data_IF_872240723388
#
_entry.id   IF_872240723388
#
_cell.length_a   1.000
_cell.length_b   1.000
_cell.length_c   1.000
_cell.angle_alpha   90.00
_cell.angle_beta   90.00
_cell.angle_gamma   90.00
#
_symmetry.space_group_name_H-M   'P 1'
#
loop_
_entity.id
_entity.type
_entity.pdbx_description
1 polymer ?
#
# COMPACT_ATOMS: atom_id res chain seq x y z
N UNK A 1 0.67 -23.51 -7.39
CA UNK A 1 0.32 -22.74 -6.67
C UNK A 1 0.18 -22.84 -4.90
N UNK A 2 1.06 -22.85 -4.18
CA UNK A 2 0.48 -23.72 -3.03
C UNK A 2 -0.21 -22.14 -2.26
N UNK A 3 -1.12 -22.44 -1.35
CA UNK A 3 -1.76 -21.01 -1.03
C UNK A 3 -2.01 -21.84 0.79
N UNK A 4 -1.82 -21.05 1.71
CA UNK A 4 -1.48 -21.16 3.25
C UNK A 4 -2.67 -19.77 3.55
N UNK A 5 -3.27 -20.34 4.50
CA UNK A 5 -4.11 -19.67 5.14
C UNK A 5 -3.84 -20.06 7.10
N UNK A 6 -3.72 -18.93 7.97
CA UNK A 6 -3.52 -18.57 8.89
C UNK A 6 -4.71 -17.30 9.78
N UNK A 7 -5.29 -17.76 10.76
CA UNK A 7 -5.73 -16.65 11.77
C UNK A 7 -5.22 -15.55 12.27
N UNK A 8 -4.97 -14.52 12.14
CA UNK A 8 -4.05 -13.31 12.59
C UNK A 8 -4.86 -12.57 13.74
N UNK A 9 -5.83 -12.94 14.48
CA UNK A 9 -6.43 -11.85 14.96
C UNK A 9 -8.31 -12.03 14.59
N UNK A 10 -9.49 -11.20 15.66
CA UNK A 10 -10.45 -10.92 15.47
C UNK A 10 -10.72 -10.67 13.88
N UNK A 11 -11.59 -11.46 12.89
CA UNK A 11 -11.71 -10.97 11.54
C UNK A 11 -10.57 -10.87 10.79
N UNK A 12 -9.41 -10.61 11.29
CA UNK A 12 -7.98 -11.43 10.41
C UNK A 12 -7.90 -12.94 9.57
N UNK A 13 -7.70 -12.96 8.68
CA UNK A 13 -6.66 -13.91 7.90
C UNK A 13 -5.82 -13.58 7.01
N UNK A 14 -4.43 -13.93 7.37
CA UNK A 14 -3.43 -13.80 6.44
C UNK A 14 -3.32 -15.00 5.30
N UNK A 15 -3.11 -14.68 4.46
CA UNK A 15 -2.96 -15.44 3.17
C UNK A 15 -1.56 -15.61 2.56
N UNK A 16 -0.68 -16.99 2.57
CA UNK A 16 0.50 -16.93 1.95
C UNK A 16 -0.04 -17.19 0.59
N UNK A 17 0.65 -17.12 -0.41
CA UNK A 17 0.48 -17.65 -1.62
C UNK A 17 1.85 -17.84 -2.44
N UNK A 18 2.15 -19.14 -2.49
CA UNK A 18 3.58 -19.59 -3.34
C UNK A 18 3.31 -19.24 -4.73
N UNK A 19 3.54 -18.50 -5.28
CA UNK A 19 3.09 -18.73 -7.18
C UNK A 19 3.87 -19.33 -7.56
N UNK A 20 5.35 -20.16 -7.38
CA UNK A 20 6.10 -20.10 -8.05
C UNK A 20 6.43 -19.23 -8.98
N UNK A 21 7.55 -19.62 -10.17
CA UNK A 21 8.04 -18.89 -11.36
C UNK A 21 6.67 -19.00 -12.25
N UNK A 22 5.97 -18.13 -12.82
CA UNK A 22 5.00 -18.13 -14.00
C UNK A 22 5.82 -17.13 -15.00
N UNK A 23 5.58 -18.31 -15.88
CA UNK A 23 6.36 -18.11 -17.69
C UNK A 23 5.05 -16.77 -18.15
N UNK A 24 5.80 -15.21 -17.93
CA UNK A 24 5.05 -14.25 -18.91
C UNK A 24 4.95 -15.02 -20.51
N UNK A 25 3.56 -14.98 -20.44
CA UNK A 25 3.46 -15.54 -21.76
C UNK A 25 3.47 -14.48 -23.03
N UNK A 26 3.59 -15.58 -24.16
CA UNK A 26 3.31 -13.94 -25.38
C UNK A 26 2.61 -13.03 -25.17
N UNK A 27 3.00 -11.84 -25.62
CA UNK A 27 2.43 -10.55 -25.66
C UNK A 27 2.36 -10.01 -24.26
N UNK A 28 2.95 -10.50 -23.15
CA UNK A 28 3.61 -9.29 -21.94
C UNK A 28 4.53 -8.83 -22.31
N UNK A 29 3.71 -7.14 -21.81
CA UNK A 29 4.94 -5.97 -21.89
C UNK A 29 4.79 -5.44 -20.51
N UNK A 30 5.91 -5.68 -19.65
CA UNK A 30 6.37 -5.06 -18.34
C UNK A 30 5.70 -3.36 -18.72
N UNK A 31 4.61 -3.03 -17.41
CA UNK A 31 4.63 -2.11 -17.39
C UNK A 31 5.91 -1.14 -17.20
N UNK A 32 6.24 0.25 -18.11
CA UNK A 32 7.16 0.71 -17.74
C UNK A 32 6.69 1.54 -16.36
N UNK A 33 7.25 1.87 -15.42
CA UNK A 33 7.37 2.79 -14.48
C UNK A 33 7.47 4.16 -15.08
N UNK A 34 6.56 4.95 -15.11
CA UNK A 34 6.27 6.35 -15.90
C UNK A 34 6.89 7.59 -14.54
N UNK A 35 6.76 9.08 -14.51
CA UNK A 35 7.01 9.93 -13.66
C UNK A 35 5.70 9.53 -12.74
N UNK A 36 5.69 9.60 -11.46
CA UNK A 36 5.22 9.65 -10.34
C UNK A 36 3.80 10.22 -10.35
N UNK A 37 2.98 9.28 -10.23
CA UNK A 37 1.22 9.92 -10.13
C UNK A 37 1.01 10.27 -8.79
N UNK A 38 -0.36 10.60 -8.64
CA UNK A 38 -1.30 11.08 -7.79
C UNK A 38 -0.85 10.49 -6.07
N UNK A 39 -0.21 8.92 -6.44
CA UNK A 39 0.18 8.45 -5.59
C UNK A 39 1.08 8.82 -4.39
N UNK A 40 2.30 9.71 -5.33
CA UNK A 40 3.39 10.69 -5.05
C UNK A 40 2.76 11.37 -3.73
N UNK A 41 2.22 12.42 -4.51
CA UNK A 41 1.77 13.58 -3.87
C UNK A 41 0.42 13.15 -2.40
N UNK A 42 0.19 11.76 -2.25
CA UNK A 42 -0.42 11.25 -1.31
C UNK A 42 0.30 10.94 -0.47
N UNK A 43 1.04 9.98 -0.96
CA UNK A 43 1.95 9.42 -0.45
C UNK A 43 3.16 10.66 1.17
N UNK A 44 3.12 11.55 0.24
CA UNK A 44 4.77 12.55 0.94
C UNK A 44 3.48 13.58 2.15
N UNK A 45 2.50 13.88 1.32
CA UNK A 45 1.42 14.49 2.70
C UNK A 45 0.91 12.95 4.21
N UNK A 46 0.93 12.27 3.82
CA UNK A 46 0.59 10.57 4.88
C UNK A 46 1.95 10.64 5.72
N UNK A 47 3.13 10.79 5.49
CA UNK A 47 4.25 10.93 5.72
C UNK A 47 4.53 12.02 6.52
N UNK A 48 4.54 13.06 5.95
CA UNK A 48 4.60 14.62 6.72
C UNK A 48 3.63 14.39 7.96
N UNK A 49 2.17 14.22 7.71
CA UNK A 49 1.25 13.85 9.30
C UNK A 49 1.46 12.83 9.67
N UNK A 50 2.50 12.11 9.89
CA UNK A 50 3.22 10.82 10.55
C UNK A 50 4.28 11.69 11.04
N UNK A 51 4.90 12.98 10.70
CA UNK A 51 5.54 14.01 11.34
C UNK A 51 7.32 13.37 10.79
N UNK A 52 7.14 12.55 9.38
CA UNK A 52 8.50 12.17 8.33
C UNK A 52 8.54 13.26 7.37
N UNK A 53 10.17 12.84 7.19
CA UNK A 53 10.81 13.49 5.31
C UNK A 53 9.54 13.07 4.54
N UNK A 54 9.54 13.14 4.02
CA UNK A 54 9.15 12.73 2.59
C UNK A 54 10.26 12.50 1.74
N UNK A 55 10.57 11.67 2.41
CA UNK A 55 12.01 10.58 1.77
C UNK A 55 11.79 9.96 0.65
N UNK A 56 12.26 9.56 -0.35
CA UNK A 56 12.21 9.31 -1.54
C UNK A 56 11.58 7.97 -1.65
N UNK A 57 10.24 7.75 -1.64
CA UNK A 57 9.70 6.50 -1.82
C UNK A 57 10.08 5.33 -2.75
N UNK A 58 10.18 4.36 -2.38
CA UNK A 58 10.73 3.21 -2.65
C UNK A 58 10.41 3.28 -4.36
N UNK A 59 11.21 2.26 -5.34
CA UNK A 59 10.89 1.69 -6.61
C UNK A 59 9.24 1.58 -6.85
N UNK A 60 8.92 2.66 -7.56
CA UNK A 60 7.11 2.27 -7.44
C UNK A 60 7.09 1.09 -8.43
N UNK A 61 6.04 0.37 -7.61
CA UNK A 61 5.67 -1.30 -8.33
C UNK A 61 4.30 -1.13 -9.12
N UNK A 62 4.82 -1.20 -10.24
CA UNK A 62 3.07 -1.29 -11.21
C UNK A 62 3.34 -2.15 -11.66
N UNK A 63 2.21 -2.65 -12.04
CA UNK A 63 1.36 -4.06 -12.47
C UNK A 63 0.15 -3.83 -13.51
N UNK A 64 -0.22 -4.27 -14.17
CA UNK A 64 -1.54 -4.73 -15.10
C UNK A 64 -2.55 -4.81 -14.21
N UNK A 65 -3.32 -4.11 -14.81
CA UNK A 65 -4.93 -4.46 -14.23
C UNK A 65 -5.29 -5.70 -14.92
N UNK A 66 -5.95 -6.47 -14.79
CA UNK A 66 -6.89 -7.63 -15.86
C UNK A 66 -7.54 -6.89 -16.78
N UNK A 67 -7.92 -7.74 -17.47
CA UNK A 67 -8.01 -7.62 -18.60
C UNK A 67 -7.76 -6.26 -19.73
N UNK A 68 -6.38 -5.62 -18.98
CA UNK A 68 -6.24 -4.30 -19.90
C UNK A 68 -6.72 -3.17 -19.35
N UNK A 69 -7.43 -3.05 -18.55
CA UNK A 69 -7.89 -1.83 -18.15
C UNK A 69 -7.27 -0.60 -17.42
N UNK A 70 -6.38 -1.02 -17.29
CA UNK A 70 -5.29 -0.07 -16.93
C UNK A 70 -4.05 -0.46 -16.04
N UNK A 71 -3.42 0.09 -15.45
CA UNK A 71 -1.90 0.15 -14.61
C UNK A 71 -2.27 0.39 -13.54
N UNK A 72 -2.31 -0.71 -12.00
CA UNK A 72 -1.89 -0.42 -11.12
C UNK A 72 -0.96 0.50 -11.19
N UNK A 73 -1.07 1.29 -9.83
CA UNK A 73 0.99 1.79 -9.52
C UNK A 73 0.66 1.68 -7.46
N UNK A 74 1.88 1.25 -7.32
CA UNK A 74 2.02 1.49 -5.78
C UNK A 74 3.52 1.96 -5.39
N UNK A 75 3.38 3.46 -4.77
CA UNK A 75 4.48 3.83 -3.97
C UNK A 75 4.80 3.31 -2.77
N UNK A 76 5.67 2.81 -1.90
CA UNK A 76 5.96 2.05 -0.47
C UNK A 76 6.98 2.75 0.13
N UNK A 77 6.69 3.39 1.28
CA UNK A 77 8.01 3.96 2.06
C UNK A 77 7.93 2.73 3.58
N UNK A 78 9.10 2.33 3.90
CA UNK A 78 9.81 1.73 5.12
C UNK A 78 9.44 2.51 5.96
N UNK A 79 8.54 2.44 7.07
CA UNK A 79 8.89 3.05 8.33
C UNK A 79 9.33 2.42 9.87
N UNK A 80 10.12 3.27 10.62
CA UNK A 80 10.03 2.50 11.93
C UNK A 80 8.73 2.71 12.52
N UNK A 81 9.24 2.35 13.81
CA UNK A 81 7.71 2.55 14.88
C UNK A 81 7.13 3.68 14.73
N UNK A 82 5.98 3.71 14.58
CA UNK A 82 4.74 4.67 14.49
C UNK A 82 3.66 4.88 15.35
N UNK A 83 3.69 6.05 15.97
CA UNK A 83 2.93 6.69 17.09
C UNK A 83 1.43 6.48 16.69
N UNK A 84 0.41 6.38 17.26
CA UNK A 84 -0.97 6.14 16.97
C UNK A 84 -1.25 6.43 15.66
N UNK A 85 -1.84 6.13 14.74
CA UNK A 85 -1.83 6.45 13.30
C UNK A 85 -3.35 7.32 13.41
N UNK A 86 -4.12 6.67 14.11
CA UNK A 86 -5.67 7.43 13.80
C UNK A 86 -5.77 8.77 13.99
N UNK A 87 -4.79 9.32 15.65
CA UNK A 87 -4.58 10.65 15.80
C UNK A 87 -4.01 11.32 14.36
N UNK A 88 -2.76 11.00 13.28
CA UNK A 88 -2.58 11.55 12.92
C UNK A 88 -3.05 11.65 11.68
N UNK A 89 -3.21 10.72 11.06
CA UNK A 89 -3.78 10.51 9.32
C UNK A 89 -5.61 10.82 9.05
N UNK A 90 -6.22 10.35 10.47
CA UNK A 90 -7.41 10.77 10.49
C UNK A 90 -8.09 11.93 9.78
N UNK A 91 -7.07 13.18 9.93
CA UNK A 91 -7.42 14.59 8.66
C UNK A 91 -7.79 13.91 7.64
N UNK A 92 -6.65 13.69 6.98
CA UNK A 92 -6.38 12.76 6.12
C UNK A 92 -7.35 12.31 5.12
N UNK A 93 -8.12 11.07 6.07
CA UNK A 93 -8.61 10.58 6.17
C UNK A 93 -10.12 11.20 5.46
N UNK A 94 -10.64 12.15 6.14
CA UNK A 94 -11.72 13.29 6.58
C UNK A 94 -12.45 12.61 7.61
N UNK A 95 -12.01 11.87 8.15
CA UNK A 95 -12.77 10.76 9.33
C UNK A 95 -13.48 9.62 9.29
N UNK A 96 -13.18 9.39 7.67
CA UNK A 96 -13.85 8.26 6.85
C UNK A 96 -12.83 6.75 6.82
N UNK A 97 -12.48 6.62 7.50
CA UNK A 97 -11.21 5.27 7.77
C UNK A 97 -11.82 4.29 7.23
N UNK A 98 -11.27 3.38 5.58
CA UNK A 98 -12.07 2.04 5.02
C UNK A 98 -11.58 0.92 6.38
N UNK A 99 -10.17 1.26 7.10
CA UNK A 99 -9.89 0.22 8.43
C UNK A 99 -9.49 0.95 9.52
N UNK A 100 -9.54 0.64 10.24
CA UNK A 100 -8.99 1.58 11.38
C UNK A 100 -8.60 0.08 12.74
N UNK A 101 -7.28 -0.03 12.47
CA UNK A 101 -7.25 -1.21 13.65
C UNK A 101 -5.75 -0.96 14.52
N UNK A 102 -5.71 -1.31 15.27
CA UNK A 102 -4.37 -1.67 15.69
C UNK A 102 -3.27 -2.01 14.81
N UNK A 103 -3.54 -2.88 14.19
CA UNK A 103 -2.53 -3.61 13.18
C UNK A 103 -2.32 -2.61 11.82
N UNK A 104 -3.61 -2.12 11.62
CA UNK A 104 -4.06 -1.48 9.90
C UNK A 104 -4.82 -0.33 10.13
N UNK A 105 -4.07 1.08 9.14
CA UNK A 105 -4.81 1.87 9.31
C UNK A 105 -4.99 2.35 7.57
N UNK A 106 -6.28 2.32 7.24
CA UNK A 106 -6.63 2.57 5.83
C UNK A 106 -7.76 3.83 5.24
N UNK A 107 -7.39 4.26 4.30
CA UNK A 107 -8.13 5.12 4.03
C UNK A 107 -7.80 5.53 2.59
N UNK A 108 -9.00 6.00 1.93
CA UNK A 108 -9.05 6.86 0.62
C UNK A 108 -9.10 7.97 0.64
N UNK A 109 -8.09 8.50 -0.70
CA UNK A 109 -8.40 10.08 -1.10
C UNK A 109 -8.53 10.41 -2.63
N UNK A 110 -8.80 11.12 -2.93
CA UNK A 110 -8.81 11.73 -4.66
C UNK A 110 -8.46 10.56 -5.14
N UNK A 111 -9.21 8.95 -5.21
CA UNK A 111 -8.61 8.10 -6.24
C UNK A 111 -7.97 7.05 -5.64
N UNK A 112 -6.98 7.66 -4.77
CA UNK A 112 -5.44 6.89 -4.04
C UNK A 112 -5.93 6.45 -2.68
N UNK A 113 -5.62 4.95 -2.75
CA UNK A 113 -6.03 4.50 -1.25
C UNK A 113 -4.43 4.51 -0.69
N UNK A 114 -4.45 4.44 0.93
CA UNK A 114 -3.49 4.67 1.49
C UNK A 114 -3.43 3.79 2.40
N UNK A 115 -2.87 2.75 2.94
CA UNK A 115 -2.72 2.03 3.74
C UNK A 115 -1.33 1.97 4.54
N UNK A 116 -1.39 2.29 5.75
CA UNK A 116 -0.27 2.32 7.47
C UNK A 116 -0.90 0.33 7.60
N UNK A 117 0.56 -0.60 7.09
CA UNK A 117 0.46 -1.90 7.69
C UNK A 117 1.43 -1.87 8.85
N UNK A 118 1.33 -2.09 10.16
CA UNK A 118 2.01 -2.39 11.60
C UNK A 118 2.05 -3.82 11.72
N UNK A 119 1.48 -4.81 10.97
CA UNK A 119 2.06 -6.14 11.37
C UNK A 119 3.25 -7.03 11.38
N UNK A 120 4.21 -5.88 10.99
CA UNK A 120 5.89 -6.16 11.11
C UNK A 120 6.27 -4.85 12.03
N UNK A 121 7.62 -5.52 12.55
CA UNK A 121 8.38 -4.61 13.45
C UNK A 121 8.70 -3.16 13.00
N UNK A 122 9.03 -3.09 11.38
CA UNK A 122 8.86 -1.95 10.05
C UNK A 122 7.56 -1.91 9.92
N UNK A 123 7.32 -0.52 10.04
CA UNK A 123 5.55 -0.26 9.91
C UNK A 123 6.18 0.08 8.11
N UNK A 124 4.83 -0.45 7.02
CA UNK A 124 5.24 0.38 5.97
C UNK A 124 3.86 0.71 5.35
N UNK A 125 4.09 2.66 5.03
CA UNK A 125 3.12 3.11 4.62
C UNK A 125 2.80 2.82 2.63
N UNK A 126 1.99 2.59 2.06
CA UNK A 126 1.66 2.35 0.81
C UNK A 126 0.50 3.13 0.80
N UNK A 127 0.55 3.35 -0.98
CA UNK A 127 -0.44 4.34 -1.86
C UNK A 127 -0.63 4.22 -2.55
N UNK A 128 -1.98 3.61 -3.38
CA UNK A 128 -1.71 3.12 -4.73
C UNK A 128 -3.17 3.35 -5.36
N UNK A 129 -2.97 3.62 -7.08
CA UNK A 129 -4.31 4.09 -7.56
C UNK A 129 -4.44 2.24 -8.62
#
# INVERSE_FOLDING_TARGET
VTVEGRTEGKGRVRLTVDTGCRPVGAGYSAPVAEDPGPEAAVLADALRALGRPAGTASEPVVAPCPAGAGTARTLRSTEGPTPEPANALASLAAGAPLLDTPEVYAYRRDGVTVVLDRTSPTAVLAATT
#
